data_IF_304555781301
#
_entry.id   IF_304555781301
#
_cell.length_a   1.000
_cell.length_b   1.000
_cell.length_c   1.000
_cell.angle_alpha   90.00
_cell.angle_beta   90.00
_cell.angle_gamma   90.00
#
_symmetry.space_group_name_H-M   'P 1'
#
loop_
_entity.id
_entity.type
_entity.pdbx_description
1 polymer ?
#
# COMPACT_ATOMS: atom_id res chain seq x y z
N UNK A 1 20.06 -5.19 23.00
CA UNK A 1 19.82 -3.91 22.83
C UNK A 1 18.05 -4.56 22.86
N UNK A 2 17.77 -3.48 24.24
CA UNK A 2 16.31 -3.51 25.08
C UNK A 2 15.36 -2.35 24.22
N UNK A 3 14.49 -2.69 24.52
CA UNK A 3 13.18 -1.07 23.66
C UNK A 3 12.83 -1.30 24.77
N UNK A 4 12.59 0.34 25.91
CA UNK A 4 11.96 0.45 26.97
C UNK A 4 10.42 1.25 25.90
N UNK A 5 9.12 0.46 26.73
CA UNK A 5 7.82 1.44 26.36
C UNK A 5 6.91 1.22 27.67
N UNK A 6 7.31 2.62 28.39
CA UNK A 6 6.85 2.80 29.56
C UNK A 6 5.40 2.86 29.59
N UNK A 7 3.97 2.54 30.35
CA UNK A 7 2.89 2.94 30.53
C UNK A 7 2.42 3.95 30.55
N UNK A 8 3.86 4.72 31.22
CA UNK A 8 3.09 5.87 32.31
C UNK A 8 2.84 5.67 33.47
N UNK A 9 2.00 6.94 33.97
CA UNK A 9 0.84 6.71 36.17
C UNK A 9 0.04 6.02 35.26
N UNK A 10 -0.26 4.79 36.33
CA UNK A 10 -1.21 4.13 35.93
C UNK A 10 -2.44 4.44 37.29
N UNK A 11 -2.40 5.39 37.34
CA UNK A 11 -2.83 6.04 39.25
C UNK A 11 -4.46 6.69 38.80
N UNK A 12 -4.60 7.29 37.44
CA UNK A 12 -5.46 8.37 37.23
C UNK A 12 -7.03 7.78 36.85
N UNK A 13 -7.62 8.13 37.56
CA UNK A 13 -9.23 7.80 37.67
C UNK A 13 -9.98 7.12 36.11
N UNK A 14 -8.95 7.72 34.98
CA UNK A 14 -9.60 7.57 33.86
C UNK A 14 -8.37 5.96 33.35
N UNK A 15 -7.25 5.94 33.73
CA UNK A 15 -6.48 4.80 33.19
C UNK A 15 -6.74 3.26 33.41
N UNK A 16 -6.75 2.30 32.65
CA UNK A 16 -7.11 1.24 32.45
C UNK A 16 -6.06 0.18 31.60
N UNK A 17 -6.49 -1.03 31.64
CA UNK A 17 -5.73 -2.09 30.96
C UNK A 17 -5.22 -1.53 29.27
N UNK A 18 -6.06 -0.73 28.65
CA UNK A 18 -5.86 -0.26 27.34
C UNK A 18 -4.19 0.83 26.67
N UNK A 19 -3.93 0.89 28.68
CA UNK A 19 -2.48 1.64 28.28
C UNK A 19 -1.33 0.81 28.51
N UNK A 20 -1.42 -0.58 29.03
CA UNK A 20 -0.43 -1.61 28.75
C UNK A 20 -0.61 -1.81 27.36
N UNK A 21 -1.61 -1.72 26.56
CA UNK A 21 -2.01 -2.06 25.42
C UNK A 21 -1.17 -1.31 24.57
N UNK A 22 -1.42 0.15 25.30
CA UNK A 22 -0.59 1.35 23.65
C UNK A 22 0.60 1.00 23.98
N UNK A 23 1.26 0.42 25.62
CA UNK A 23 2.73 0.77 25.59
C UNK A 23 3.32 -0.54 24.97
N UNK A 24 2.84 -1.66 24.88
CA UNK A 24 2.85 -2.92 23.95
C UNK A 24 3.26 -2.80 22.36
N UNK A 25 2.31 -2.09 22.31
CA UNK A 25 2.39 -1.99 20.69
C UNK A 25 3.08 -0.62 19.86
N UNK A 26 3.37 -0.14 20.86
CA UNK A 26 4.46 1.38 20.39
C UNK A 26 5.53 0.63 20.59
N UNK A 27 6.07 0.55 21.61
CA UNK A 27 7.24 -0.41 21.90
C UNK A 27 7.65 -1.35 20.92
N UNK A 28 6.77 -2.14 20.45
CA UNK A 28 6.63 -3.42 19.24
C UNK A 28 6.80 -2.73 17.92
N UNK A 29 5.74 -1.59 17.56
CA UNK A 29 6.18 -0.95 16.21
C UNK A 29 7.62 -0.36 16.42
N UNK A 30 8.29 0.23 17.35
CA UNK A 30 9.56 0.91 17.27
C UNK A 30 10.66 -0.39 16.97
N UNK A 31 10.59 -1.48 17.62
CA UNK A 31 11.23 -2.62 17.21
C UNK A 31 11.12 -3.57 15.99
N UNK A 32 10.02 -3.01 15.65
CA UNK A 32 9.77 -3.91 14.12
C UNK A 32 10.58 -2.32 13.32
N UNK A 33 10.63 -1.24 13.53
CA UNK A 33 11.22 -0.09 12.78
C UNK A 33 12.67 -0.60 12.82
N UNK A 34 13.13 -0.68 14.05
CA UNK A 34 14.71 -1.05 14.01
C UNK A 34 15.55 -2.27 13.50
N UNK A 35 14.17 -2.84 12.97
CA UNK A 35 14.24 -4.55 12.12
C UNK A 35 14.42 -5.39 13.14
N UNK A 36 13.99 -5.67 13.91
CA UNK A 36 14.33 -6.87 14.89
C UNK A 36 13.12 -8.10 14.70
N UNK A 37 13.89 -9.50 14.18
CA UNK A 37 12.48 -10.55 13.81
C UNK A 37 11.89 -11.20 14.66
N UNK A 38 12.49 -10.78 15.85
CA UNK A 38 11.99 -11.90 17.01
C UNK A 38 12.61 -11.08 18.44
N UNK A 39 11.81 -10.20 18.37
CA UNK A 39 11.32 -9.78 19.91
C UNK A 39 10.78 -10.59 21.08
N UNK A 40 11.52 -10.41 22.16
CA UNK A 40 11.09 -10.86 23.80
C UNK A 40 10.25 -10.07 24.27
N UNK A 41 8.77 -10.21 24.63
CA UNK A 41 8.03 -9.29 25.43
C UNK A 41 8.27 -9.74 26.55
N UNK A 42 8.35 -8.54 27.92
CA UNK A 42 8.44 -9.00 28.98
C UNK A 42 7.58 -7.49 29.53
N UNK A 43 6.68 -7.76 30.57
CA UNK A 43 5.74 -7.17 30.86
C UNK A 43 6.97 -6.73 32.60
N UNK A 44 7.04 -5.72 33.14
CA UNK A 44 7.69 -5.21 33.86
C UNK A 44 6.74 -5.36 35.08
N UNK A 45 7.00 -4.77 36.21
CA UNK A 45 6.11 -4.48 37.23
C UNK A 45 5.33 -3.04 37.59
N UNK A 46 4.25 -3.03 37.31
CA UNK A 46 3.40 -2.16 37.35
C UNK A 46 3.00 -1.08 38.75
N UNK A 47 4.43 -0.66 39.29
CA UNK A 47 4.45 -0.06 40.11
C UNK A 47 3.20 1.22 40.84
N UNK A 48 2.59 1.82 39.76
CA UNK A 48 1.64 3.29 40.08
C UNK A 48 -0.13 2.36 39.75
N UNK A 49 0.20 1.00 39.13
CA UNK A 49 -1.04 0.16 38.85
C UNK A 49 -2.33 0.15 40.53
N UNK A 50 -3.47 0.18 40.08
CA UNK A 50 -4.05 0.04 41.58
C UNK A 50 -4.12 -1.70 41.26
N UNK A 51 -4.16 -2.57 42.73
CA UNK A 51 -4.15 -3.42 42.45
C UNK A 51 -5.39 -4.40 43.06
N UNK A 52 -6.59 -3.45 43.38
CA UNK A 52 -8.27 -3.75 43.16
C UNK A 52 -8.53 -3.80 41.68
N UNK A 53 -7.79 -3.18 40.72
CA UNK A 53 -8.59 -2.97 39.43
C UNK A 53 -8.47 -4.56 39.28
N UNK A 54 -9.96 -4.50 38.07
CA UNK A 54 -10.06 -5.85 37.61
C UNK A 54 -8.98 -6.32 36.76
N UNK A 55 -8.98 -4.99 35.83
CA UNK A 55 -7.76 -5.37 34.45
C UNK A 55 -6.24 -5.95 35.24
N UNK A 56 -6.32 -5.90 36.41
CA UNK A 56 -4.90 -5.65 37.26
C UNK A 56 -4.71 -7.11 37.67
N UNK A 57 -5.78 -8.20 37.91
CA UNK A 57 -5.75 -9.12 38.47
C UNK A 57 -5.34 -10.89 37.57
N UNK A 58 -4.32 -11.27 38.08
CA UNK A 58 -4.24 -12.92 37.24
C UNK A 58 -3.21 -12.57 36.17
N UNK A 59 -3.69 -12.43 34.63
CA UNK A 59 -2.99 -12.86 33.60
C UNK A 59 -3.44 -11.58 32.91
N UNK A 60 -4.16 -11.11 33.24
CA UNK A 60 -4.64 -9.64 32.21
C UNK A 60 -3.89 -8.96 31.74
N UNK A 61 -3.34 -7.93 32.71
CA UNK A 61 -2.45 -7.29 32.33
C UNK A 61 -1.25 -7.79 30.76
N UNK A 62 -0.87 -9.12 31.15
CA UNK A 62 -0.14 -10.00 30.29
C UNK A 62 -0.54 -10.27 29.07
N UNK A 63 -1.98 -10.61 29.07
CA UNK A 63 -2.68 -10.77 28.12
C UNK A 63 -2.84 -9.51 26.45
N UNK A 64 -2.98 -8.41 28.16
CA UNK A 64 -3.47 -7.05 27.52
C UNK A 64 -2.01 -6.43 26.54
N UNK A 65 -0.87 -6.74 27.43
CA UNK A 65 0.68 -6.56 26.50
C UNK A 65 0.31 -7.53 25.41
N UNK A 66 0.15 -8.63 25.39
CA UNK A 66 0.46 -9.74 24.01
C UNK A 66 -0.44 -8.88 23.03
N UNK A 67 -2.15 -8.51 23.55
CA UNK A 67 -2.83 -8.16 22.36
C UNK A 67 -2.75 -6.87 21.75
N UNK A 68 -1.71 -5.67 22.70
CA UNK A 68 -0.77 -4.83 21.97
C UNK A 68 -0.11 -4.84 20.97
N UNK A 69 1.04 -6.00 21.49
CA UNK A 69 1.96 -6.57 20.30
C UNK A 69 1.28 -6.79 19.21
N UNK A 70 0.51 -7.87 19.33
CA UNK A 70 0.12 -8.50 18.01
C UNK A 70 -0.31 -7.46 17.11
N UNK A 71 -1.39 -6.63 17.91
CA UNK A 71 -2.07 -6.09 16.97
C UNK A 71 -1.05 -4.81 16.47
N UNK A 72 0.11 -4.19 16.64
CA UNK A 72 1.71 -3.83 16.22
C UNK A 72 1.78 -4.57 14.93
N UNK A 73 1.99 -5.90 15.02
CA UNK A 73 2.16 -6.76 14.14
C UNK A 73 1.54 -6.65 12.50
N UNK A 74 0.07 -6.81 13.24
CA UNK A 74 -1.61 -7.04 12.42
C UNK A 74 -1.37 -5.72 11.86
N UNK A 75 -0.26 -5.24 10.63
CA UNK A 75 -0.51 -3.73 9.39
C UNK A 75 -0.71 -4.58 8.65
N UNK A 76 -1.97 -3.77 8.02
CA UNK A 76 -2.05 -4.76 6.63
C UNK A 76 -1.32 -3.97 5.76
N UNK A 77 -0.18 -4.77 5.26
CA UNK A 77 0.86 -5.00 4.43
C UNK A 77 0.75 -3.65 3.82
N UNK A 78 1.72 -2.47 3.70
CA UNK A 78 1.37 -1.18 3.06
C UNK A 78 1.45 -1.44 1.71
N UNK A 79 2.64 -2.43 1.13
CA UNK A 79 3.00 -3.07 0.03
C UNK A 79 1.98 -4.17 -0.79
N UNK A 80 1.35 -4.48 -0.19
CA UNK A 80 -0.21 -5.01 -0.51
C UNK A 80 -1.54 -4.19 -1.18
N UNK A 81 -1.50 -3.18 -0.22
CA UNK A 81 -2.37 -2.27 -1.18
C UNK A 81 -1.96 -1.22 -1.90
N UNK A 82 -0.29 -0.63 -2.12
CA UNK A 82 0.43 -0.46 -3.11
C UNK A 82 0.30 -1.23 -4.61
N UNK A 83 0.46 -2.78 -4.45
CA UNK A 83 0.49 -4.01 -5.49
C UNK A 83 -1.05 -3.43 -5.69
N UNK A 84 -2.08 -3.41 -5.29
CA UNK A 84 -3.54 -3.59 -5.92
C UNK A 84 -4.10 -2.49 -6.10
N UNK A 85 -3.75 -1.35 -5.63
CA UNK A 85 -3.48 0.02 -6.18
C UNK A 85 -3.19 -0.37 -7.69
N UNK A 86 -1.80 -0.09 -8.00
CA UNK A 86 -1.09 -0.28 -9.04
C UNK A 86 -1.79 -0.98 -10.49
N UNK A 87 -2.51 -2.23 -9.93
CA UNK A 87 -3.43 -3.15 -10.58
C UNK A 87 -4.50 -2.94 -11.14
N UNK A 88 -5.03 -1.83 -10.03
CA UNK A 88 -6.34 -1.30 -10.44
C UNK A 88 -6.08 -0.14 -11.30
N UNK A 89 -5.55 0.64 -11.26
CA UNK A 89 -5.33 1.62 -12.39
C UNK A 89 -4.52 1.07 -13.39
N UNK A 90 -3.79 0.02 -13.57
CA UNK A 90 -3.89 -0.36 -14.58
C UNK A 90 -5.54 -0.99 -15.79
N UNK A 91 -5.84 -1.88 -14.78
CA UNK A 91 -7.14 -1.99 -15.45
C UNK A 91 -7.93 -1.16 -15.45
N UNK A 92 -8.07 -0.15 -14.84
CA UNK A 92 -9.17 1.09 -15.32
C UNK A 92 -8.39 1.88 -16.92
N UNK A 93 -7.06 2.01 -17.00
CA UNK A 93 -7.06 2.12 -18.24
C UNK A 93 -7.17 1.38 -19.68
N UNK A 94 -7.28 0.19 -18.93
CA UNK A 94 -7.20 -0.77 -20.21
C UNK A 94 -9.13 -0.98 -20.56
N UNK A 95 -9.78 -0.85 -19.65
CA UNK A 95 -11.38 -0.64 -20.10
C UNK A 95 -11.43 0.50 -20.32
N UNK A 96 -11.14 1.73 -20.39
CA UNK A 96 -11.18 3.01 -21.08
C UNK A 96 -10.87 3.05 -22.62
N UNK A 97 -9.60 2.13 -22.79
CA UNK A 97 -9.17 1.47 -24.19
C UNK A 97 -9.81 0.77 -24.93
N UNK A 98 -10.40 -0.35 -24.26
CA UNK A 98 -11.22 -1.44 -25.18
C UNK A 98 -12.83 -1.11 -24.96
N UNK A 99 -13.50 -0.21 -24.15
CA UNK A 99 -14.87 -0.12 -24.16
C UNK A 99 -15.23 1.29 -24.57
N UNK A 100 -14.66 1.83 -25.28
CA UNK A 100 -14.98 3.32 -25.89
C UNK A 100 -14.95 2.85 -27.48
N UNK A 101 -15.46 3.40 -27.81
CA UNK A 101 -16.06 3.27 -29.17
C UNK A 101 -14.69 3.53 -30.41
N UNK A 102 -14.60 2.71 -32.04
CA UNK A 102 -13.10 2.88 -32.14
C UNK A 102 -13.25 4.43 -32.64
N UNK A 103 -13.67 5.08 -32.94
CA UNK A 103 -13.82 6.68 -33.81
C UNK A 103 -13.48 7.26 -32.27
N UNK A 104 -13.71 7.53 -31.32
CA UNK A 104 -13.58 7.55 -29.78
C UNK A 104 -11.72 7.27 -29.29
N UNK A 105 -11.59 5.84 -29.65
CA UNK A 105 -10.25 5.25 -29.04
C UNK A 105 -9.52 5.02 -30.12
N UNK A 106 -9.00 5.87 -31.00
CA UNK A 106 -8.29 5.35 -32.26
C UNK A 106 -6.91 5.14 -31.64
N UNK A 107 -6.22 4.45 -32.74
CA UNK A 107 -4.80 4.31 -32.30
C UNK A 107 -3.78 5.79 -31.93
N UNK A 108 -4.53 6.71 -33.04
CA UNK A 108 -3.40 7.57 -32.60
C UNK A 108 -3.95 8.04 -31.34
N UNK A 109 -5.34 8.41 -31.11
CA UNK A 109 -5.78 9.18 -29.50
C UNK A 109 -5.36 8.36 -28.39
N UNK A 110 -5.17 6.98 -28.49
CA UNK A 110 -4.40 5.98 -27.66
C UNK A 110 -3.11 6.51 -26.77
N UNK A 111 -2.75 6.74 -28.00
CA UNK A 111 -1.33 7.73 -27.57
C UNK A 111 -1.38 8.91 -26.88
N UNK A 112 -2.25 9.76 -27.72
CA UNK A 112 -2.58 11.63 -26.59
C UNK A 112 -2.84 11.07 -25.39
N UNK A 113 -4.20 9.84 -25.18
CA UNK A 113 -4.34 9.37 -23.59
C UNK A 113 -3.01 9.16 -22.81
N UNK A 114 -2.63 8.38 -23.28
CA UNK A 114 -1.65 7.60 -22.70
C UNK A 114 -0.30 8.35 -22.16
N UNK A 115 0.06 9.51 -23.42
CA UNK A 115 1.04 10.38 -22.80
C UNK A 115 0.44 11.78 -21.59
N UNK A 116 -1.34 11.69 -21.62
CA UNK A 116 -1.72 12.10 -20.64
C UNK A 116 -1.44 11.60 -19.46
N UNK A 117 -2.02 10.18 -19.21
CA UNK A 117 -1.84 9.63 -17.78
C UNK A 117 -0.68 9.31 -18.02
N UNK A 118 1.01 9.52 -17.95
CA UNK A 118 2.02 9.33 -17.90
C UNK A 118 2.50 10.52 -17.78
N UNK A 119 1.72 11.87 -18.08
CA UNK A 119 2.38 13.20 -18.33
C UNK A 119 3.66 13.51 -16.87
N UNK A 120 2.90 12.96 -15.75
CA UNK A 120 2.94 13.37 -14.16
C UNK A 120 4.55 12.21 -13.94
N UNK A 121 4.52 11.07 -14.88
CA UNK A 121 5.27 9.82 -14.16
C UNK A 121 6.70 10.03 -15.01
N UNK A 122 7.75 9.84 -14.18
CA UNK A 122 8.72 10.19 -14.82
C UNK A 122 10.37 8.97 -14.86
N UNK A 123 9.27 8.00 -14.38
CA UNK A 123 9.78 6.62 -14.48
C UNK A 123 9.30 6.01 -15.77
N UNK A 124 8.11 6.37 -16.58
CA UNK A 124 7.79 6.02 -17.62
C UNK A 124 8.12 6.42 -19.10
N UNK A 125 9.13 5.59 -20.03
CA UNK A 125 8.96 6.22 -21.17
C UNK A 125 8.46 5.34 -22.19
N UNK A 126 7.38 6.13 -22.70
CA UNK A 126 6.69 6.12 -23.84
C UNK A 126 7.51 6.20 -25.24
N UNK A 127 7.38 5.31 -26.20
CA UNK A 127 7.87 5.88 -27.69
C UNK A 127 6.63 5.12 -28.71
N UNK A 128 6.21 6.01 -29.12
CA UNK A 128 5.45 6.01 -30.50
C UNK A 128 6.19 6.46 -31.59
N UNK A 129 6.23 5.05 -32.36
CA UNK A 129 6.77 5.02 -34.02
C UNK A 129 6.10 4.40 -35.16
N UNK A 130 6.14 5.36 -36.19
CA UNK A 130 5.33 4.69 -37.30
C UNK A 130 6.09 3.51 -37.71
N UNK A 131 4.94 2.54 -38.18
CA UNK A 131 5.23 1.51 -38.51
C UNK A 131 6.30 1.12 -39.90
N UNK A 132 7.69 0.65 -39.45
CA UNK A 132 7.91 -0.08 -40.78
C UNK A 132 7.69 -0.40 -41.35
N UNK A 133 7.77 -1.09 -42.77
CA UNK A 133 7.51 -2.25 -43.56
C UNK A 133 8.78 -2.97 -43.20
N UNK A 134 9.97 -2.57 -43.33
CA UNK A 134 10.87 -3.53 -43.34
C UNK A 134 10.80 -4.47 -42.16
N UNK A 135 10.69 -3.49 -41.19
CA UNK A 135 11.08 -4.55 -39.44
C UNK A 135 9.53 -4.63 -39.25
N UNK A 136 8.78 -4.26 -38.97
CA UNK A 136 7.00 -5.22 -39.31
C UNK A 136 6.58 -5.73 -40.03
N UNK A 137 6.62 -6.19 -41.23
CA UNK A 137 5.99 -6.59 -42.75
C UNK A 137 4.11 -6.46 -42.47
N UNK A 138 3.98 -7.43 -41.44
CA UNK A 138 2.30 -7.70 -41.00
C UNK A 138 1.53 -6.48 -40.52
N UNK A 139 2.18 -5.73 -39.51
CA UNK A 139 1.29 -4.78 -39.17
C UNK A 139 1.68 -3.64 -40.50
N UNK A 140 2.79 -3.52 -41.29
CA UNK A 140 2.57 -2.56 -42.01
C UNK A 140 1.16 -2.72 -43.79
N UNK A 141 0.82 -4.55 -43.69
CA UNK A 141 -0.01 -4.74 -44.14
C UNK A 141 -1.49 -4.25 -43.39
N UNK A 142 -1.63 -4.80 -42.57
CA UNK A 142 -3.11 -4.82 -41.84
C UNK A 142 -2.73 -2.73 -41.85
N UNK A 143 -2.19 -2.08 -41.68
CA UNK A 143 -2.28 -0.58 -41.73
C UNK A 143 -2.16 0.10 -42.97
N UNK A 144 -1.96 -0.74 -44.23
CA UNK A 144 -2.33 -0.43 -45.66
C UNK A 144 -3.89 -0.52 -45.77
N UNK A 145 -4.60 -1.96 -45.32
CA UNK A 145 -5.98 -2.01 -45.11
C UNK A 145 -6.57 -0.41 -44.52
N UNK A 146 -6.25 -0.51 -43.56
CA UNK A 146 -7.11 0.33 -42.31
C UNK A 146 -6.92 2.42 -43.17
N UNK A 147 -5.59 2.85 -44.10
CA UNK A 147 -5.48 3.59 -44.33
C UNK A 147 -6.51 4.51 -45.29
N UNK A 148 -7.86 3.71 -45.44
CA UNK A 148 -8.56 4.52 -46.00
C UNK A 148 -9.84 5.21 -44.80
N UNK A 149 -9.95 5.05 -43.83
CA UNK A 149 -11.05 5.52 -42.13
C UNK A 149 -10.12 6.65 -41.96
N UNK A 150 -8.76 6.80 -42.10
CA UNK A 150 -8.38 7.93 -41.15
C UNK A 150 -7.16 8.59 -41.91
N UNK A 151 -7.49 10.06 -42.53
CA UNK A 151 -6.35 10.97 -42.86
C UNK A 151 -5.52 11.79 -41.87
N UNK A 152 -4.52 11.61 -41.33
CA UNK A 152 -4.15 12.18 -40.33
C UNK A 152 -3.68 13.44 -41.53
N UNK A 153 -3.85 14.57 -41.61
CA UNK A 153 -3.84 15.98 -41.70
C UNK A 153 -2.43 16.67 -40.40
N UNK A 154 -1.23 16.60 -41.57
CA UNK A 154 0.20 16.75 -41.25
C UNK A 154 1.00 15.71 -40.97
#
# INVERSE_FOLDING_TARGET
MQINAPTGPLDRDYDDSRRIYDAAKSGLKKAVELGFRSPLLVLGPLASAPSDAVWMQGIYPQLNAIMGALSALYTPVKDVLRLAWAMEEGRRITRDICGSDPERMSAYRIVEYLEQVFANDSQVTMKAERVDPVKYPFCATVNRAAKGLFSPTC
#
